data_IF_479266854089
#
_entry.id   IF_479266854089
#
_cell.length_a   1.000
_cell.length_b   1.000
_cell.length_c   1.000
_cell.angle_alpha   90.00
_cell.angle_beta   90.00
_cell.angle_gamma   90.00
#
_symmetry.space_group_name_H-M   'P 1'
#
loop_
_entity.id
_entity.type
_entity.pdbx_description
1 polymer ?
#
# COMPACT_ATOMS: atom_id res chain seq x y z
N UNK A 1 9.18 -12.59 -0.74
CA UNK A 1 9.82 -11.68 -0.33
C UNK A 1 9.63 -10.29 -1.62
N UNK A 2 9.83 -9.19 -2.08
CA UNK A 2 10.42 -8.45 -2.93
C UNK A 2 11.72 -7.81 -3.18
N UNK A 3 12.24 -7.95 -3.90
CA UNK A 3 13.81 -7.61 -3.83
C UNK A 3 13.84 -6.48 -5.07
N UNK A 4 14.10 -5.61 -5.12
CA UNK A 4 14.15 -4.09 -5.80
C UNK A 4 15.78 -4.06 -6.10
N UNK A 5 16.23 -4.44 -7.36
CA UNK A 5 17.88 -4.29 -7.88
C UNK A 5 18.06 -3.42 -8.86
N UNK A 6 18.49 -2.34 -8.67
CA UNK A 6 18.75 -1.11 -9.49
C UNK A 6 17.38 -0.82 -10.24
N UNK A 7 16.42 -1.47 -9.94
CA UNK A 7 15.36 -0.43 -11.00
C UNK A 7 15.05 1.06 -11.17
N UNK A 8 14.84 1.06 -12.34
CA UNK A 8 14.79 2.69 -12.73
C UNK A 8 13.26 2.74 -13.39
N UNK A 9 13.29 3.90 -13.70
CA UNK A 9 11.97 3.78 -14.56
C UNK A 9 11.60 5.44 -15.25
N UNK A 10 12.30 5.23 -16.78
CA UNK A 10 12.45 6.26 -17.95
C UNK A 10 10.86 6.47 -18.83
N UNK A 11 10.80 7.50 -19.23
CA UNK A 11 9.46 8.44 -19.92
C UNK A 11 9.83 9.01 -20.91
N UNK A 12 10.06 9.09 -22.19
CA UNK A 12 10.47 9.97 -23.37
C UNK A 12 12.05 10.54 -22.65
N UNK A 13 12.55 9.62 -22.75
CA UNK A 13 14.33 10.03 -21.74
C UNK A 13 14.15 10.61 -20.82
N UNK A 14 13.63 10.95 -19.84
CA UNK A 14 13.20 11.41 -18.96
C UNK A 14 13.42 10.47 -17.63
N UNK A 15 14.50 10.55 -16.71
CA UNK A 15 14.38 9.38 -15.67
C UNK A 15 13.39 9.95 -14.36
N UNK A 16 12.39 9.28 -14.18
CA UNK A 16 11.51 9.32 -13.49
C UNK A 16 11.64 8.66 -11.93
N UNK A 17 12.24 7.39 -11.66
CA UNK A 17 13.21 6.80 -11.14
C UNK A 17 14.07 6.32 -11.12
N UNK A 18 15.05 7.10 -10.55
CA UNK A 18 16.53 6.24 -10.80
C UNK A 18 16.55 5.24 -9.57
N UNK A 19 18.08 4.66 -10.06
CA UNK A 19 17.92 2.92 -9.53
C UNK A 19 17.66 3.14 -8.11
N UNK A 20 16.98 2.08 -7.77
CA UNK A 20 16.49 1.67 -6.22
C UNK A 20 17.01 0.15 -5.87
N UNK A 21 17.63 0.13 -4.66
CA UNK A 21 17.89 -1.17 -4.26
C UNK A 21 17.22 -0.99 -2.73
N UNK A 22 16.31 -2.30 -2.61
CA UNK A 22 15.62 -2.02 -1.22
C UNK A 22 15.05 -3.90 -1.30
N UNK A 23 15.16 -4.04 -0.14
CA UNK A 23 13.68 -5.65 0.23
C UNK A 23 13.09 -5.25 0.82
N UNK A 24 11.57 -5.91 0.54
CA UNK A 24 10.85 -6.19 1.25
C UNK A 24 10.37 -7.65 1.77
N UNK A 25 10.28 -7.46 3.09
CA UNK A 25 9.65 -8.45 3.86
C UNK A 25 8.50 -8.82 4.36
N UNK A 26 8.06 -10.11 4.37
CA UNK A 26 6.44 -9.66 5.16
C UNK A 26 6.38 -9.79 6.51
N UNK A 27 5.62 -9.97 7.08
CA UNK A 27 5.23 -9.11 8.42
C UNK A 27 5.77 -7.69 8.83
N UNK A 28 5.87 -6.80 7.42
CA UNK A 28 5.93 -5.43 8.03
C UNK A 28 5.53 -4.30 7.28
N UNK A 29 5.18 -3.30 7.86
CA UNK A 29 4.81 -2.25 6.65
C UNK A 29 5.81 -1.54 6.56
N UNK A 30 5.77 -1.40 5.19
CA UNK A 30 6.85 -0.06 4.55
C UNK A 30 5.73 1.19 4.32
N UNK A 31 6.60 2.56 4.71
CA UNK A 31 5.81 3.50 4.27
C UNK A 31 6.42 4.32 3.26
N UNK A 32 5.93 4.28 2.28
CA UNK A 32 6.97 5.15 1.27
C UNK A 32 6.26 6.79 1.28
N UNK A 33 7.45 7.30 1.13
CA UNK A 33 6.99 8.93 1.95
C UNK A 33 7.78 9.87 0.62
N UNK A 34 7.83 11.60 0.94
CA UNK A 34 8.45 12.00 0.34
C UNK A 34 7.21 13.15 -0.74
N UNK A 35 7.66 14.07 -0.97
CA UNK A 35 7.08 15.49 -1.51
C UNK A 35 6.07 14.84 -2.36
N UNK A 36 5.11 15.19 -3.45
CA UNK A 36 4.67 14.91 -4.59
C UNK A 36 5.48 14.69 -6.06
N UNK A 37 5.31 13.90 -6.59
CA UNK A 37 6.09 13.49 -7.48
C UNK A 37 7.77 13.24 -7.47
N UNK A 38 7.78 12.64 -6.07
CA UNK A 38 8.65 11.89 -5.42
C UNK A 38 9.45 10.57 -6.41
N UNK A 39 8.40 10.09 -7.41
CA UNK A 39 8.43 8.49 -7.50
C UNK A 39 7.74 7.67 -6.56
N UNK A 40 7.25 8.03 -5.44
CA UNK A 40 6.61 6.74 -5.00
C UNK A 40 5.57 6.16 -5.35
N UNK A 41 4.83 6.63 -6.18
CA UNK A 41 3.43 6.18 -7.14
C UNK A 41 4.21 5.19 -7.93
N UNK A 42 5.23 5.72 -9.29
CA UNK A 42 5.73 5.00 -9.65
C UNK A 42 6.82 3.98 -9.14
N UNK A 43 7.41 3.84 -8.60
CA UNK A 43 7.89 2.42 -7.51
C UNK A 43 6.90 1.61 -6.89
N UNK A 44 5.55 1.88 -6.65
CA UNK A 44 4.81 1.17 -6.33
C UNK A 44 3.73 -0.21 -7.12
N UNK A 45 4.30 1.30 -8.74
CA UNK A 45 3.43 0.84 -9.75
C UNK A 45 4.66 -0.38 -10.71
N UNK A 46 5.73 -0.21 -10.43
CA UNK A 46 6.35 -1.30 -10.85
C UNK A 46 6.85 -2.16 -10.20
N UNK A 47 6.04 -2.21 -8.66
CA UNK A 47 6.00 -3.67 -7.80
C UNK A 47 4.82 -4.42 -8.07
N UNK A 48 3.81 -3.82 -8.67
CA UNK A 48 2.64 -3.82 -8.84
C UNK A 48 2.80 -4.56 -10.17
N UNK A 49 3.75 -4.61 -11.44
CA UNK A 49 3.37 -5.07 -12.40
C UNK A 49 2.80 -4.18 -13.13
N UNK A 50 2.35 -3.17 -13.09
CA UNK A 50 1.72 -1.78 -13.67
C UNK A 50 2.35 -1.58 -14.66
N UNK A 51 3.64 -1.35 -14.32
CA UNK A 51 4.66 -0.84 -15.55
C UNK A 51 5.88 -1.52 -15.50
N UNK A 52 6.62 -1.69 -16.37
CA UNK A 52 7.69 -2.08 -16.94
C UNK A 52 8.92 -1.31 -16.17
N UNK A 53 10.09 -2.23 -15.63
CA UNK A 53 11.20 -1.33 -15.51
C UNK A 53 11.92 -1.35 -16.75
N UNK A 54 13.04 0.39 -16.61
CA UNK A 54 13.84 0.40 -18.10
C UNK A 54 15.44 -0.26 -17.83
N UNK A 55 15.43 -0.48 -16.80
CA UNK A 55 16.95 -0.97 -15.85
C UNK A 55 16.75 -1.60 -14.56
N UNK A 56 17.26 -2.29 -14.89
CA UNK A 56 17.61 -3.31 -13.39
C UNK A 56 16.08 -4.24 -13.70
N UNK A 57 16.12 -4.60 -12.33
CA UNK A 57 14.96 -5.64 -11.92
C UNK A 57 13.91 -5.65 -10.75
N UNK A 58 12.63 -5.82 -10.35
CA UNK A 58 11.96 -6.09 -9.60
C UNK A 58 11.99 -7.46 -9.48
N UNK A 59 12.21 -8.39 -8.24
CA UNK A 59 12.08 -9.62 -8.07
C UNK A 59 10.78 -10.03 -7.16
N UNK A 60 10.27 -11.32 -7.05
CA UNK A 60 9.24 -11.62 -6.28
C UNK A 60 9.39 -13.47 -6.05
N UNK A 61 9.90 -13.29 -4.55
CA UNK A 61 10.11 -14.87 -4.66
C UNK A 61 11.49 -15.66 -5.05
N UNK A 62 12.37 -14.67 -5.48
CA UNK A 62 13.24 -14.88 -6.35
C UNK A 62 13.44 -15.16 -8.02
N UNK A 63 12.11 -14.47 -8.39
CA UNK A 63 11.90 -14.53 -9.67
C UNK A 63 11.86 -13.58 -10.33
N UNK A 64 11.79 -12.91 -11.45
CA UNK A 64 11.25 -11.80 -11.90
C UNK A 64 10.18 -11.14 -12.17
N UNK A 65 9.83 -10.06 -11.51
CA UNK A 65 8.46 -9.81 -11.97
C UNK A 65 7.63 -10.04 -13.38
N UNK A 66 8.42 -9.35 -14.22
CA UNK A 66 8.63 -9.69 -15.65
C UNK A 66 7.98 -11.44 -16.03
N UNK A 67 8.16 -11.74 -15.39
CA UNK A 67 8.35 -13.54 -15.77
C UNK A 67 7.00 -14.15 -15.13
N UNK A 68 5.96 -13.61 -14.29
CA UNK A 68 5.21 -13.81 -13.50
C UNK A 68 3.83 -13.67 -14.75
N UNK A 69 3.33 -14.75 -15.00
CA UNK A 69 1.93 -14.86 -14.82
C UNK A 69 0.47 -13.63 -14.83
N UNK A 70 -0.24 -12.65 -14.75
CA UNK A 70 -1.30 -12.11 -14.46
C UNK A 70 -1.77 -12.74 -13.41
N UNK A 71 -2.73 -13.74 -13.53
CA UNK A 71 -3.04 -14.52 -12.09
C UNK A 71 -2.03 -14.71 -11.07
N UNK A 72 -1.27 -15.79 -11.50
CA UNK A 72 -0.32 -16.06 -10.92
C UNK A 72 0.43 -14.77 -9.87
N UNK A 73 0.52 -14.23 -10.50
CA UNK A 73 1.12 -13.07 -9.55
C UNK A 73 0.21 -12.11 -8.87
N UNK A 74 -1.44 -12.30 -8.84
CA UNK A 74 -2.07 -11.47 -8.45
C UNK A 74 -2.46 -12.36 -7.31
N UNK A 75 -2.47 -13.53 -7.49
CA UNK A 75 -2.14 -14.67 -6.03
C UNK A 75 -0.98 -13.99 -5.15
N UNK A 76 -0.73 -13.59 -5.27
CA UNK A 76 0.98 -13.29 -4.47
C UNK A 76 0.53 -11.63 -3.86
N UNK A 77 0.26 -10.84 -5.03
CA UNK A 77 0.46 -9.70 -4.89
C UNK A 77 -1.17 -8.46 -4.96
N UNK A 78 -1.76 -8.06 -4.08
CA UNK A 78 -2.51 -7.32 -4.18
C UNK A 78 -2.41 -5.65 -4.59
N UNK A 79 -2.23 -4.82 -5.18
CA UNK A 79 -2.91 -3.93 -5.46
C UNK A 79 -3.94 -2.68 -5.45
N UNK A 80 -3.86 -1.53 -4.79
CA UNK A 80 -4.96 -0.90 -4.61
C UNK A 80 -4.80 0.78 -5.32
N UNK A 81 -4.80 1.10 -6.38
CA UNK A 81 -4.66 2.22 -7.02
C UNK A 81 -4.87 3.68 -6.61
N UNK A 82 -4.03 4.53 -6.28
CA UNK A 82 -4.61 5.90 -5.81
C UNK A 82 -5.80 6.12 -6.00
N UNK A 83 -6.28 5.92 -7.60
CA UNK A 83 -7.60 6.16 -8.11
C UNK A 83 -8.77 5.23 -8.02
N UNK A 84 -9.48 4.80 -7.59
CA UNK A 84 -10.15 3.61 -7.54
C UNK A 84 -10.82 3.38 -8.65
N UNK A 85 -11.07 2.37 -9.19
CA UNK A 85 -12.45 1.94 -10.21
C UNK A 85 -13.55 2.57 -9.90
N UNK A 86 -14.76 2.82 -11.05
CA UNK A 86 -16.01 3.35 -10.67
C UNK A 86 -16.25 1.30 -10.23
N UNK A 87 -17.21 1.36 -9.24
CA UNK A 87 -18.22 0.58 -8.39
C UNK A 87 -19.32 0.81 -8.75
N UNK A 88 -20.03 1.28 -9.47
CA UNK A 88 -21.08 1.37 -9.83
C UNK A 88 -22.22 0.53 -9.88
N UNK A 89 -23.60 0.55 -9.02
CA UNK A 89 -24.28 -0.57 -8.80
C UNK A 89 -24.21 -1.89 -8.47
N UNK A 90 -22.65 -2.04 -7.69
CA UNK A 90 -22.32 -3.38 -7.56
C UNK A 90 -22.81 -2.84 -5.74
N UNK A 91 -23.05 -4.09 -4.96
CA UNK A 91 -23.35 -3.92 -3.38
C UNK A 91 -21.77 -4.35 -2.87
N UNK A 92 -21.15 -3.93 -1.54
CA UNK A 92 -19.99 -4.39 -1.41
C UNK A 92 -19.91 -5.90 -1.26
N UNK A 93 -20.76 -6.59 -1.11
CA UNK A 93 -20.32 -8.12 -1.15
C UNK A 93 -19.66 -8.94 -2.75
N UNK A 94 -20.53 -7.98 -3.68
CA UNK A 94 -20.01 -8.36 -5.34
C UNK A 94 -18.65 -7.75 -5.12
N UNK A 95 -18.48 -6.28 -4.95
CA UNK A 95 -16.60 -5.90 -5.04
C UNK A 95 -15.78 -6.49 -4.24
N UNK A 96 -16.63 -7.12 -3.04
CA UNK A 96 -15.25 -7.66 -2.61
C UNK A 96 -14.96 -9.29 -3.15
N UNK A 97 -15.84 -9.64 -3.94
CA UNK A 97 -15.88 -11.26 -4.27
C UNK A 97 -15.09 -11.03 -5.59
N UNK A 98 -15.06 -9.75 -5.92
CA UNK A 98 -14.01 -9.41 -7.07
C UNK A 98 -12.33 -10.18 -6.96
N UNK A 99 -12.15 -10.04 -5.42
CA UNK A 99 -10.75 -9.95 -4.92
C UNK A 99 -10.50 -11.80 -5.36
N UNK A 100 -11.47 -12.76 -5.77
CA UNK A 100 -11.30 -14.24 -6.05
C UNK A 100 -10.84 -14.55 -7.22
N UNK A 101 -10.95 -13.08 -8.00
CA UNK A 101 -11.14 -13.44 -9.70
C UNK A 101 -9.59 -14.45 -9.75
N UNK A 102 -8.36 -13.84 -9.48
CA UNK A 102 -7.04 -14.64 -9.67
C UNK A 102 -7.31 -16.28 -9.45
N UNK A 103 -8.33 -16.77 -8.63
CA UNK A 103 -8.15 -18.17 -8.41
C UNK A 103 -9.25 -19.03 -9.29
N UNK A 104 -10.10 -18.64 -9.82
CA UNK A 104 -11.10 -19.14 -10.61
C UNK A 104 -11.28 -18.44 -12.26
N UNK A 105 -10.57 -17.12 -12.31
CA UNK A 105 -10.91 -16.26 -13.27
C UNK A 105 -12.41 -15.81 -14.04
N UNK A 106 -12.59 -14.97 -14.97
CA UNK A 106 -14.19 -14.48 -15.17
C UNK A 106 -14.77 -15.49 -15.62
N UNK A 107 -14.58 -16.59 -15.78
CA UNK A 107 -15.57 -17.53 -16.37
C UNK A 107 -15.91 -19.04 -15.49
N UNK A 108 -14.78 -18.32 -14.40
CA UNK A 108 -14.87 -19.46 -13.10
C UNK A 108 -16.03 -19.81 -12.39
N UNK A 109 -16.62 -20.89 -11.42
CA UNK A 109 -17.44 -20.53 -10.69
C UNK A 109 -17.12 -20.43 -9.25
N UNK A 110 -17.86 -19.54 -8.87
CA UNK A 110 -17.27 -19.10 -7.14
C UNK A 110 -17.21 -20.74 -6.30
N UNK A 111 -16.68 -20.99 -5.73
CA UNK A 111 -16.25 -22.20 -5.17
C UNK A 111 -17.03 -22.12 -3.72
N UNK A 112 -17.13 -22.82 -2.78
CA UNK A 112 -17.52 -22.85 -1.24
C UNK A 112 -15.96 -22.06 -0.55
N UNK A 113 -14.64 -22.34 -1.15
CA UNK A 113 -13.67 -22.05 -0.42
C UNK A 113 -13.57 -20.41 -0.93
N UNK A 114 -14.00 -19.83 -2.28
CA UNK A 114 -14.10 -18.56 -2.79
C UNK A 114 -15.21 -17.46 -1.91
N UNK A 115 -16.40 -18.44 -1.41
CA UNK A 115 -17.61 -17.73 -0.16
C UNK A 115 -17.08 -17.62 0.92
N UNK A 116 -16.08 -18.84 1.45
CA UNK A 116 -15.35 -18.60 2.87
C UNK A 116 -14.26 -17.32 2.90
N UNK A 117 -13.52 -17.32 1.57
CA UNK A 117 -12.63 -16.41 1.33
C UNK A 117 -13.38 -14.99 1.87
N UNK A 118 -14.45 -14.58 0.80
CA UNK A 118 -15.21 -13.35 0.96
C UNK A 118 -15.47 -13.21 2.32
N UNK A 119 -16.69 -14.04 2.87
CA UNK A 119 -16.89 -13.89 4.50
C UNK A 119 -15.93 -13.28 5.28
N UNK A 120 -14.42 -14.53 5.52
CA UNK A 120 -13.26 -13.89 6.42
C UNK A 120 -13.03 -12.83 6.06
N UNK A 121 -12.83 -11.79 4.48
CA UNK A 121 -12.50 -10.40 3.88
C UNK A 121 -13.58 -9.76 4.89
N UNK A 122 -14.56 -9.97 5.11
CA UNK A 122 -15.97 -9.40 5.01
C UNK A 122 -15.54 -8.92 7.28
N UNK A 123 -15.62 -10.04 8.09
CA UNK A 123 -15.16 -10.06 9.19
C UNK A 123 -13.62 -9.71 9.37
N UNK A 124 -12.73 -9.16 8.56
CA UNK A 124 -11.57 -8.94 9.06
C UNK A 124 -11.07 -7.30 8.73
N UNK A 125 -12.03 -6.85 8.00
CA UNK A 125 -12.15 -5.41 7.36
C UNK A 125 -13.06 -4.49 7.95
N UNK A 126 -14.18 -5.25 8.69
CA UNK A 126 -15.04 -4.62 10.04
C UNK A 126 -16.22 -4.25 8.84
N UNK A 127 -16.60 -4.97 7.81
CA UNK A 127 -17.64 -4.14 6.87
C UNK A 127 -19.17 -5.25 6.85
N UNK A 128 -19.54 -6.25 7.57
CA UNK A 128 -20.43 -6.72 7.72
C UNK A 128 -21.99 -6.30 7.93
N UNK A 129 -21.78 -4.81 8.70
CA UNK A 129 -23.04 -4.36 8.40
C UNK A 129 -23.42 -3.22 7.01
N UNK A 130 -22.36 -3.39 5.90
CA UNK A 130 -22.42 -2.23 5.15
C UNK A 130 -22.23 -3.01 3.32
N UNK A 131 -21.70 -4.32 3.95
CA UNK A 131 -21.11 -5.42 2.93
C UNK A 131 -22.37 -5.73 1.67
N UNK A 132 -23.62 -5.33 2.08
CA UNK A 132 -24.81 -5.75 1.21
C UNK A 132 -25.38 -4.26 0.61
N UNK A 133 -24.58 -3.18 1.16
CA UNK A 133 -25.58 -2.11 0.47
C UNK A 133 -24.21 -1.78 -0.87
N UNK A 134 -24.82 -0.72 -1.57
CA UNK A 134 -24.57 -0.62 -3.19
C UNK A 134 -22.79 0.40 -2.36
N UNK A 135 -22.04 0.21 -3.69
CA UNK A 135 -20.70 0.92 -3.12
C UNK A 135 -20.65 2.36 -3.12
N UNK A 136 -21.73 2.95 -3.92
CA UNK A 136 -21.99 4.26 -3.83
C UNK A 136 -22.39 4.92 -3.02
N UNK A 137 -23.48 4.09 -2.01
CA UNK A 137 -24.15 4.79 -1.24
C UNK A 137 -23.41 4.97 0.40
N UNK A 138 -22.04 4.40 -0.04
CA UNK A 138 -21.37 4.53 1.32
C UNK A 138 -20.78 5.56 1.40
N UNK A 139 -19.97 6.01 2.73
CA UNK A 139 -19.06 6.73 2.94
C UNK A 139 -17.61 6.76 2.92
N UNK A 140 -16.91 7.90 2.56
CA UNK A 140 -15.73 7.52 2.43
C UNK A 140 -15.15 6.41 2.82
N UNK A 141 -14.70 6.40 3.93
CA UNK A 141 -14.57 5.56 5.03
C UNK A 141 -14.69 3.72 5.13
N UNK A 142 -16.13 3.99 4.50
CA UNK A 142 -16.75 2.37 4.38
C UNK A 142 -16.60 1.67 3.35
N UNK A 143 -16.37 2.90 1.89
CA UNK A 143 -16.17 2.47 1.01
C UNK A 143 -14.67 2.41 0.84
N UNK A 144 -13.47 2.68 1.59
CA UNK A 144 -12.25 2.54 1.55
C UNK A 144 -11.86 0.92 2.57
N UNK A 145 -13.10 0.67 3.42
CA UNK A 145 -12.98 -0.77 3.78
C UNK A 145 -13.08 -1.93 3.01
N UNK A 146 -14.77 -1.61 2.18
CA UNK A 146 -14.83 -2.03 1.06
C UNK A 146 -13.87 -2.90 0.02
N UNK A 147 -13.17 -1.68 -0.39
CA UNK A 147 -11.98 -1.88 -1.40
C UNK A 147 -11.02 -2.48 -0.35
N UNK A 148 -10.75 -2.64 1.11
CA UNK A 148 -9.30 -2.82 1.55
C UNK A 148 -10.07 -4.52 1.46
N UNK A 149 -11.17 -4.88 2.04
CA UNK A 149 -11.80 -6.14 2.07
C UNK A 149 -11.86 -7.18 0.93
N UNK A 150 -12.19 -6.26 -0.28
CA UNK A 150 -11.60 -7.43 -1.75
C UNK A 150 -10.17 -7.38 -1.86
N UNK A 151 -9.34 -6.68 -1.82
CA UNK A 151 -7.63 -7.12 -1.51
C UNK A 151 -7.18 -8.39 -0.37
N UNK A 152 -8.26 -8.25 0.84
CA UNK A 152 -8.34 -9.28 1.95
C UNK A 152 -8.81 -10.70 0.99
N UNK A 153 -9.72 -10.63 0.78
CA UNK A 153 -10.15 -11.72 -0.19
C UNK A 153 -9.51 -12.11 -1.40
N UNK A 154 -8.60 -11.80 -1.48
CA UNK A 154 -7.38 -12.19 -2.59
C UNK A 154 -6.31 -13.29 -1.81
N UNK A 155 -6.45 -13.13 -0.85
CA UNK A 155 -5.49 -13.76 0.44
C UNK A 155 -4.10 -13.71 -0.28
N UNK A 156 -3.72 -12.46 -0.95
CA UNK A 156 -2.06 -12.14 -1.34
C UNK A 156 -1.04 -12.05 -0.23
N UNK A 157 0.33 -12.35 0.17
CA UNK A 157 0.82 -11.97 1.10
C UNK A 157 1.89 -10.68 1.23
N UNK A 158 1.48 -9.99 -0.16
CA UNK A 158 1.78 -8.80 -0.41
C UNK A 158 0.69 -7.57 -0.15
N UNK A 159 0.37 -6.75 0.09
CA UNK A 159 -0.38 -5.73 0.01
C UNK A 159 0.59 -4.56 -0.42
N UNK A 160 -0.16 -3.86 -1.82
CA UNK A 160 0.10 -2.54 -2.31
C UNK A 160 -0.42 -1.22 -2.20
N UNK A 161 -0.30 -0.24 -1.36
CA UNK A 161 -1.53 0.84 -1.31
C UNK A 161 -0.84 1.50 -1.85
N UNK A 162 -1.68 2.68 -3.04
CA UNK A 162 -0.88 3.72 -3.34
C UNK A 162 -2.12 5.00 -2.94
N UNK A 163 -2.05 5.46 -1.93
CA UNK A 163 -2.03 6.46 -1.06
C UNK A 163 -3.76 6.18 -0.75
N UNK A 164 -3.99 5.17 -0.01
CA UNK A 164 -5.06 4.82 0.47
C UNK A 164 -6.01 5.59 1.11
N UNK A 165 -5.33 6.85 1.80
CA UNK A 165 -6.24 7.58 2.63
C UNK A 165 -6.75 9.02 2.28
N UNK A 166 -6.27 9.31 0.82
CA UNK A 166 -6.64 10.55 0.66
C UNK A 166 -7.43 10.93 0.41
N UNK A 167 -8.94 10.43 0.51
CA UNK A 167 -10.32 11.06 0.65
C UNK A 167 -10.51 11.01 2.18
N UNK A 168 -10.36 10.38 2.92
CA UNK A 168 -10.42 10.19 4.22
C UNK A 168 -10.05 11.65 5.12
N UNK A 169 -11.28 11.47 6.26
CA UNK A 169 -10.57 12.52 7.34
C UNK A 169 -9.68 11.83 8.26
N UNK A 170 -9.68 12.59 9.18
CA UNK A 170 -8.45 11.98 10.07
C UNK A 170 -8.57 10.81 10.72
N UNK A 171 -10.34 10.62 11.42
CA UNK A 171 -10.53 9.63 12.00
C UNK A 171 -10.40 8.35 11.47
N UNK A 172 -11.25 8.52 10.28
CA UNK A 172 -11.14 7.42 9.21
C UNK A 172 -9.63 6.89 8.59
N UNK A 173 -9.07 7.95 8.19
CA UNK A 173 -7.54 7.64 8.40
C UNK A 173 -6.73 6.47 9.20
N UNK A 174 -7.05 6.88 10.30
CA UNK A 174 -6.53 6.47 11.74
C UNK A 174 -6.96 5.07 11.97
N UNK A 175 -8.53 4.50 11.71
CA UNK A 175 -8.80 3.59 12.07
C UNK A 175 -8.61 2.58 10.75
N UNK A 176 -8.70 3.01 8.85
CA UNK A 176 -7.78 2.59 8.10
C UNK A 176 -6.60 1.75 8.83
N UNK A 177 -5.16 2.84 8.83
CA UNK A 177 -4.09 2.27 9.16
C UNK A 177 -4.13 1.67 10.28
N UNK A 178 -4.96 1.89 11.85
CA UNK A 178 -4.98 0.51 13.10
C UNK A 178 -5.23 -0.80 11.94
N UNK A 179 -6.15 -0.99 10.94
CA UNK A 179 -6.76 -1.98 10.57
C UNK A 179 -5.66 -2.81 9.73
N UNK A 180 -5.04 -1.95 9.09
CA UNK A 180 -4.14 -2.47 8.32
C UNK A 180 -2.85 -2.96 8.89
N UNK A 181 -2.87 -2.58 10.07
CA UNK A 181 -1.63 -2.78 11.21
C UNK A 181 -2.16 -4.13 11.69
N UNK A 182 -3.58 -3.97 12.35
CA UNK A 182 -3.87 -5.45 12.84
C UNK A 182 -3.91 -6.10 11.84
N UNK A 183 -3.81 -6.28 10.75
CA UNK A 183 -4.10 -7.59 9.90
C UNK A 183 -2.41 -7.86 9.27
N UNK A 184 -1.46 -6.58 8.90
CA UNK A 184 -0.39 -7.03 8.80
C UNK A 184 0.74 -8.47 9.80
N UNK A 185 -0.35 -7.66 11.06
CA UNK A 185 0.52 -8.94 12.85
C UNK A 185 -0.07 -10.05 12.43
N UNK A 186 -1.75 -10.18 12.49
CA UNK A 186 -1.81 -11.30 12.35
C UNK A 186 -1.75 -12.67 11.12
N UNK A 187 -2.00 -11.45 9.85
CA UNK A 187 -2.08 -12.51 8.52
C UNK A 187 -0.18 -12.73 8.08
N UNK A 188 0.90 -11.87 9.00
CA UNK A 188 1.86 -11.77 8.53
C UNK A 188 2.14 -10.79 7.35
N UNK A 189 1.56 -10.05 6.49
CA UNK A 189 1.26 -9.59 5.39
C UNK A 189 2.52 -8.63 5.34
N UNK A 190 3.06 -8.50 3.91
CA UNK A 190 4.33 -7.71 3.90
C UNK A 190 3.24 -6.40 3.21
N UNK A 191 3.28 -5.06 4.07
CA UNK A 191 2.48 -4.03 3.43
C UNK A 191 3.39 -2.92 2.86
N UNK A 192 3.02 -2.54 1.64
CA UNK A 192 3.94 -1.24 0.97
C UNK A 192 3.07 -0.60 1.08
N UNK A 193 3.10 0.85 1.82
CA UNK A 193 1.28 1.75 1.71
C UNK A 193 2.54 3.50 1.37
N UNK A 194 1.97 4.08 0.31
CA UNK A 194 2.03 5.55 0.15
C UNK A 194 1.62 6.34 1.45
N UNK A 195 2.13 7.02 2.26
CA UNK A 195 1.59 7.92 2.91
C UNK A 195 2.29 9.06 2.87
N UNK A 196 1.68 10.48 2.83
CA UNK A 196 1.93 11.83 3.30
C UNK A 196 2.39 12.50 4.24
N UNK A 197 1.55 11.75 5.35
CA UNK A 197 1.72 12.77 6.80
C UNK A 197 2.52 11.56 7.19
N UNK A 198 3.90 12.07 7.79
CA UNK A 198 4.95 11.62 8.40
C UNK A 198 4.92 11.09 9.42
N UNK A 199 3.69 11.81 10.76
CA UNK A 199 3.92 11.51 11.89
C UNK A 199 2.66 10.40 11.99
N UNK A 200 1.61 10.11 10.43
CA UNK A 200 0.95 9.05 10.55
C UNK A 200 1.99 7.65 10.30
N UNK A 201 3.03 7.67 9.24
CA UNK A 201 4.01 6.98 8.89
C UNK A 201 4.91 6.91 9.63
N UNK A 202 5.27 7.51 10.88
CA UNK A 202 6.19 6.79 12.02
C UNK A 202 5.70 6.03 13.15
N UNK A 203 4.00 6.31 13.17
CA UNK A 203 3.71 5.52 14.05
C UNK A 203 2.70 4.29 13.45
N UNK A 204 2.46 4.00 12.70
CA UNK A 204 2.26 2.64 11.48
C UNK A 204 2.71 1.70 10.93
N UNK A 205 4.05 2.72 10.47
CA UNK A 205 5.05 1.72 9.74
C UNK A 205 6.37 1.23 10.68
N UNK A 206 7.20 -0.03 10.34
CA UNK A 206 8.20 -0.46 10.37
C UNK A 206 9.54 -0.05 10.07
N UNK A 207 9.07 -0.14 8.21
CA UNK A 207 10.47 0.83 7.88
C UNK A 207 9.77 1.98 7.21
N UNK A 208 10.64 3.45 6.94
CA UNK A 208 10.23 4.09 5.70
C UNK A 208 11.26 4.34 4.84
N UNK A 209 10.78 4.54 3.86
CA UNK A 209 11.47 4.48 2.65
C UNK A 209 11.29 6.10 2.10
N UNK A 210 12.39 7.22 2.56
CA UNK A 210 11.98 8.50 1.64
C UNK A 210 12.00 8.72 -0.01
N UNK A 211 11.28 9.04 -0.70
CA UNK A 211 11.66 9.24 -1.85
C UNK A 211 11.93 10.99 -2.04
N UNK A 212 13.21 10.81 -3.28
CA UNK A 212 13.12 13.02 -3.55
C UNK A 212 13.38 12.78 -4.73
N UNK A 213 12.71 13.62 -5.85
CA UNK A 213 12.98 14.19 -6.83
C UNK A 213 13.71 12.28 -7.61
N UNK A 214 12.61 11.53 -7.43
CA UNK A 214 13.14 9.99 -8.07
C UNK A 214 13.76 9.23 -7.65
N UNK A 215 14.58 9.48 -6.89
CA UNK A 215 15.81 8.74 -6.00
C UNK A 215 15.39 8.52 -4.17
N UNK A 216 15.95 7.07 -3.91
CA UNK A 216 15.71 7.20 -2.73
C UNK A 216 16.49 7.73 -2.14
N UNK A 217 16.30 8.55 -1.19
CA UNK A 217 17.12 9.69 -0.46
C UNK A 217 17.93 9.30 1.07
N UNK A 218 16.47 8.53 1.91
CA UNK A 218 17.10 7.89 3.21
C UNK A 218 15.85 6.55 3.40
N UNK A 219 15.94 5.33 4.29
CA UNK A 219 15.39 4.57 4.53
C UNK A 219 15.97 4.39 5.64
N UNK A 220 15.03 3.31 6.68
CA UNK A 220 15.31 3.24 7.98
C UNK A 220 13.95 2.81 9.20
N UNK A 221 14.19 2.62 10.23
CA UNK A 221 12.88 2.61 11.35
C UNK A 221 12.41 4.04 11.29
N UNK A 222 11.25 3.86 11.74
CA UNK A 222 10.66 5.56 12.09
C UNK A 222 11.91 6.56 13.22
N UNK A 223 12.22 5.52 13.52
CA UNK A 223 13.23 6.11 15.09
C UNK A 223 14.20 6.72 14.36
N UNK A 224 14.73 6.51 13.38
CA UNK A 224 16.48 6.77 12.83
C UNK A 224 16.00 8.09 11.89
N UNK A 225 14.54 8.02 10.94
CA UNK A 225 13.91 8.54 10.18
C UNK A 225 13.39 10.10 11.01
N UNK A 226 13.02 10.26 11.67
CA UNK A 226 12.45 11.07 12.66
C UNK A 226 13.66 12.02 13.35
N UNK A 227 13.92 12.61 12.50
CA UNK A 227 15.26 13.77 12.95
C UNK A 227 15.05 15.09 12.21
N UNK A 228 15.43 16.61 12.47
CA UNK A 228 15.42 17.93 11.90
C UNK A 228 15.91 17.58 10.45
N UNK A 229 17.10 16.90 10.99
CA UNK A 229 17.90 17.26 9.37
C UNK A 229 17.40 16.39 8.31
N UNK A 230 17.15 14.94 8.23
CA UNK A 230 16.72 14.03 7.86
C UNK A 230 15.21 14.74 7.15
N UNK A 231 14.12 15.00 7.78
CA UNK A 231 12.87 15.39 7.21
C UNK A 231 12.90 16.83 6.32
N UNK A 232 14.02 17.84 7.18
CA UNK A 232 14.11 18.92 5.94
C UNK A 232 14.44 18.67 4.68
N UNK A 233 15.04 17.68 4.57
CA UNK A 233 16.13 16.60 3.37
C UNK A 233 14.92 16.06 2.41
N UNK A 234 13.86 15.42 3.01
CA UNK A 234 12.66 14.84 2.79
C UNK A 234 11.63 16.11 2.06
N UNK A 235 11.29 16.71 3.00
CA UNK A 235 10.51 18.09 2.14
C UNK A 235 10.66 19.07 1.91
N UNK A 236 11.88 18.98 2.08
CA UNK A 236 12.61 20.41 1.73
C UNK A 236 12.18 22.12 2.72
N UNK A 237 11.28 21.77 3.71
CA UNK A 237 11.57 22.65 4.73
C UNK A 237 12.04 22.90 5.88
N UNK A 238 11.75 23.45 6.58
CA UNK A 238 12.54 23.25 8.56
C UNK A 238 11.25 22.54 8.87
N UNK A 239 11.67 21.55 9.23
CA UNK A 239 11.27 20.34 10.49
C UNK A 239 12.27 20.42 11.75
N UNK A 240 10.86 20.18 12.82
CA UNK A 240 11.39 20.57 14.61
C UNK A 240 10.24 19.30 14.67
N UNK A 241 11.20 18.17 15.10
CA UNK A 241 11.31 17.14 15.79
C UNK A 241 11.11 17.19 17.48
N UNK A 242 10.18 16.76 17.68
CA UNK A 242 9.57 16.76 19.40
C UNK A 242 9.11 15.64 20.28
N UNK A 243 9.05 15.46 21.22
CA UNK A 243 8.20 14.04 21.96
C UNK A 243 6.86 14.21 21.76
N UNK A 244 5.98 13.32 21.77
CA UNK A 244 4.40 13.38 21.18
C UNK A 244 4.40 13.43 22.89
N UNK A 245 2.83 14.47 23.40
CA UNK A 245 2.86 14.59 24.66
C UNK A 245 2.14 13.12 25.79
N UNK A 246 2.22 12.01 24.74
CA UNK A 246 1.58 11.34 25.30
C UNK A 246 3.33 10.03 25.98
N UNK A 247 4.31 10.38 25.12
CA UNK A 247 5.58 10.37 25.48
C UNK A 247 6.00 8.59 24.58
N UNK A 248 4.79 8.43 23.82
CA UNK A 248 5.09 6.77 23.43
C UNK A 248 6.17 7.03 21.79
N UNK A 249 5.82 8.15 21.34
CA UNK A 249 6.72 8.16 19.93
C UNK A 249 7.11 9.82 19.68
N UNK A 250 7.75 10.17 18.75
CA UNK A 250 7.96 11.69 18.02
C UNK A 250 6.76 12.16 17.32
N UNK A 251 6.74 13.48 16.92
CA UNK A 251 5.80 14.13 16.01
C UNK A 251 6.65 15.40 15.43
N UNK A 252 6.41 15.49 14.59
CA UNK A 252 7.06 16.22 13.33
C UNK A 252 6.26 17.35 12.92
N UNK A 253 7.06 18.65 13.06
CA UNK A 253 5.83 19.83 12.95
C UNK A 253 6.75 20.63 11.91
N UNK A 254 6.41 21.14 10.64
CA UNK A 254 6.94 22.38 10.27
C UNK A 254 6.94 23.64 10.72
N UNK A 255 8.02 24.26 10.78
CA UNK A 255 8.63 25.49 10.97
C UNK A 255 8.02 26.67 10.56
#
# INVERSE_FOLDING_TARGET
MFEVKGATFEVNGKCLLHPVEHRFEEGKIYGLIGHNGSGKSTLIKLLAQQQPVSQGEVMLDGRPVSDWGQREFARRVAYLPQHLPSAENLIGRELISFGRYPWHGLLGRHTQEDKAAVERAIELSHTEDFADRLVDTLSGGERQRVWLAMLLAQESRFLLLDEPLAALDISHQMEVLALIRKLCDELKLCVIIVLHDINMASRYCDELLALHSGRVLAHGSPAEMMTDATLEAIYGLPMQVMPHPNGEHRIAVAC
#
